data_IF_744112565816
#
_entry.id   IF_744112565816
#
_cell.length_a   1.000
_cell.length_b   1.000
_cell.length_c   1.000
_cell.angle_alpha   90.00
_cell.angle_beta   90.00
_cell.angle_gamma   90.00
#
_symmetry.space_group_name_H-M   'P 1'
#
loop_
_entity.id
_entity.type
_entity.pdbx_description
1 polymer ?
#
# COMPACT_ATOMS: atom_id res chain seq x y z
N UNK A 1 -14.00 -26.36 22.02
CA UNK A 1 -12.75 -26.75 21.84
C UNK A 1 -12.06 -27.61 20.76
N UNK A 2 -12.55 -28.10 20.29
CA UNK A 2 -12.46 -29.14 19.09
C UNK A 2 -12.35 -28.12 17.65
N UNK A 3 -13.46 -27.21 17.96
CA UNK A 3 -13.51 -26.10 16.28
C UNK A 3 -12.73 -25.00 16.67
N UNK A 4 -11.81 -24.50 17.39
CA UNK A 4 -10.59 -23.79 17.76
C UNK A 4 -9.55 -24.46 17.07
N UNK A 5 -9.07 -25.54 17.59
CA UNK A 5 -8.12 -26.67 17.18
C UNK A 5 -8.48 -26.73 15.33
N UNK A 6 -9.74 -26.35 15.02
CA UNK A 6 -10.07 -26.89 13.24
C UNK A 6 -9.22 -25.26 12.60
N UNK A 7 -10.43 -24.31 13.45
CA UNK A 7 -9.55 -23.02 12.97
C UNK A 7 -8.16 -22.37 12.65
N UNK A 8 -7.28 -22.92 14.20
CA UNK A 8 -5.80 -22.68 14.30
C UNK A 8 -5.23 -23.92 12.72
N UNK A 9 -5.58 -25.33 12.56
CA UNK A 9 -5.09 -25.69 11.91
C UNK A 9 -5.41 -25.59 10.53
N UNK A 10 -6.40 -24.92 9.77
CA UNK A 10 -6.54 -24.74 8.69
C UNK A 10 -5.67 -23.37 8.27
N UNK A 11 -5.91 -22.38 9.08
CA UNK A 11 -5.16 -21.78 9.32
C UNK A 11 -3.54 -21.63 8.93
N UNK A 12 -2.61 -22.68 9.65
CA UNK A 12 -1.59 -23.57 9.42
C UNK A 12 -1.60 -24.09 8.07
N UNK A 13 -2.43 -25.00 7.64
CA UNK A 13 -2.90 -25.03 5.82
C UNK A 13 -3.07 -24.39 5.32
N UNK A 14 -3.60 -23.56 5.27
CA UNK A 14 -3.30 -22.01 4.58
C UNK A 14 -2.08 -21.32 4.23
N UNK A 15 -1.51 -21.21 5.59
CA UNK A 15 -0.38 -20.61 5.60
C UNK A 15 1.16 -21.85 4.98
N UNK A 16 0.80 -22.89 4.77
CA UNK A 16 1.80 -23.98 4.07
C UNK A 16 1.59 -24.10 3.12
N UNK A 17 0.32 -23.90 2.44
CA UNK A 17 0.22 -23.86 0.86
C UNK A 17 0.49 -22.56 -0.09
N UNK A 18 0.54 -21.47 1.14
CA UNK A 18 0.85 -20.31 0.93
C UNK A 18 2.77 -20.41 0.70
N UNK A 19 3.54 -21.05 1.38
CA UNK A 19 4.93 -21.19 1.61
C UNK A 19 5.06 -21.81 -0.12
N UNK A 20 4.34 -22.91 -0.68
CA UNK A 20 4.86 -23.66 -1.60
C UNK A 20 4.28 -23.12 -3.36
N UNK A 21 3.90 -21.90 -3.26
CA UNK A 21 4.36 -21.18 -4.54
C UNK A 21 5.66 -21.75 -5.40
N UNK A 22 5.25 -22.47 -6.18
CA UNK A 22 6.54 -23.00 -7.14
C UNK A 22 7.36 -22.31 -7.98
N UNK A 23 6.93 -21.03 -8.12
CA UNK A 23 7.65 -20.09 -8.71
C UNK A 23 8.55 -19.08 -8.15
N UNK A 24 8.21 -18.58 -6.63
CA UNK A 24 9.08 -17.83 -6.11
C UNK A 24 10.48 -17.97 -5.32
N UNK A 25 11.13 -17.23 -5.96
CA UNK A 25 12.30 -17.76 -5.84
C UNK A 25 12.92 -16.11 -5.58
N UNK A 26 13.97 -16.09 -5.21
CA UNK A 26 15.04 -14.44 -4.29
C UNK A 26 15.67 -13.72 -5.62
N UNK A 27 15.68 -13.89 -6.92
CA UNK A 27 15.94 -13.36 -8.01
C UNK A 27 14.74 -12.85 -8.95
N UNK A 28 13.35 -13.29 -8.25
CA UNK A 28 12.55 -12.25 -8.90
C UNK A 28 12.83 -10.98 -8.44
N UNK A 29 11.96 -10.10 -9.78
CA UNK A 29 11.49 -8.70 -9.62
C UNK A 29 10.43 -7.97 -9.31
N UNK A 30 10.44 -7.37 -8.28
CA UNK A 30 8.98 -6.96 -7.78
C UNK A 30 8.31 -6.13 -8.89
N UNK A 31 9.66 -5.19 -9.04
CA UNK A 31 9.66 -3.84 -9.87
C UNK A 31 10.36 -3.16 -11.33
N UNK A 32 10.30 -3.25 -12.35
CA UNK A 32 10.66 -2.77 -13.50
C UNK A 32 11.79 -2.20 -12.87
N UNK A 33 11.17 -0.86 -12.21
CA UNK A 33 12.28 0.33 -12.00
C UNK A 33 12.38 0.32 -10.43
N UNK A 34 14.00 0.00 -9.93
CA UNK A 34 14.35 -0.14 -8.94
C UNK A 34 14.47 1.36 -8.11
N UNK A 35 14.05 1.44 -6.82
CA UNK A 35 13.54 2.78 -6.21
C UNK A 35 15.23 3.37 -5.77
N UNK A 36 15.17 4.52 -6.27
CA UNK A 36 16.54 5.30 -6.67
C UNK A 36 16.49 6.71 -5.62
N UNK A 37 15.34 6.85 -4.63
CA UNK A 37 15.25 8.28 -4.10
C UNK A 37 14.31 8.99 -4.56
N UNK A 38 13.66 8.47 -5.49
CA UNK A 38 12.71 9.46 -6.12
C UNK A 38 11.10 8.69 -6.10
N UNK A 39 10.22 9.63 -6.03
CA UNK A 39 9.02 9.15 -6.05
C UNK A 39 8.76 7.54 -5.67
N UNK A 40 8.77 7.74 -4.07
CA UNK A 40 8.78 6.64 -3.34
C UNK A 40 7.72 5.99 -3.45
N UNK A 41 6.69 6.85 -3.68
CA UNK A 41 4.93 6.33 -3.83
C UNK A 41 5.35 5.61 -5.16
N UNK A 42 4.82 5.79 -5.86
CA UNK A 42 4.87 5.42 -7.02
C UNK A 42 5.42 3.66 -7.07
N UNK A 43 6.72 3.71 -6.29
CA UNK A 43 7.44 2.35 -6.04
C UNK A 43 6.96 1.67 -5.30
N UNK A 44 6.57 2.59 -3.89
CA UNK A 44 5.54 1.29 -2.53
C UNK A 44 4.38 0.94 -3.26
N UNK A 45 3.85 1.81 -4.07
CA UNK A 45 2.60 1.30 -4.64
C UNK A 45 2.73 -0.15 -5.67
N UNK A 46 3.81 -0.09 -6.95
CA UNK A 46 4.08 -1.36 -6.98
C UNK A 46 4.53 -2.45 -6.67
N UNK A 47 5.64 -1.94 -5.34
CA UNK A 47 6.10 -3.16 -4.36
C UNK A 47 4.76 -3.66 -3.78
N UNK A 48 3.47 -3.27 -2.75
CA UNK A 48 2.61 -3.93 -2.78
C UNK A 48 1.63 -4.41 -3.80
N UNK A 49 1.41 -3.74 -4.58
CA UNK A 49 0.81 -4.88 -5.44
C UNK A 49 1.43 -5.87 -5.68
N UNK A 50 2.55 -5.80 -6.16
CA UNK A 50 3.10 -7.10 -6.45
C UNK A 50 3.45 -7.92 -5.40
N UNK A 51 3.59 -7.98 -3.99
CA UNK A 51 3.39 -8.78 -3.01
C UNK A 51 1.76 -9.33 -2.60
N UNK A 52 0.99 -8.22 -3.09
CA UNK A 52 -0.57 -8.60 -2.64
C UNK A 52 -0.58 -9.74 -4.12
N UNK A 53 0.00 -9.49 -5.16
CA UNK A 53 -0.52 -10.94 -5.97
C UNK A 53 0.10 -11.81 -5.64
N UNK A 54 1.23 -11.93 -5.24
CA UNK A 54 2.21 -13.19 -4.47
C UNK A 54 1.20 -13.69 -3.18
N UNK A 55 0.12 -12.90 -2.93
CA UNK A 55 -0.18 -13.37 -1.78
C UNK A 55 1.12 -12.95 -0.50
N UNK A 56 2.18 -12.21 -0.17
CA UNK A 56 3.19 -12.12 0.70
C UNK A 56 2.88 -10.64 1.63
N UNK A 57 2.18 -10.24 1.14
CA UNK A 57 1.80 -8.79 1.57
C UNK A 57 1.69 -9.00 3.07
N UNK A 58 1.54 -9.34 3.98
CA UNK A 58 0.99 -9.76 4.98
C UNK A 58 2.32 -9.75 6.06
N UNK A 59 3.47 -10.23 5.26
CA UNK A 59 5.09 -10.29 6.07
C UNK A 59 5.68 -8.77 6.23
N UNK A 60 5.09 -7.35 5.09
CA UNK A 60 5.39 -6.08 5.12
C UNK A 60 4.31 -5.51 6.42
N UNK A 61 3.10 -6.07 6.42
CA UNK A 61 1.94 -4.76 7.20
C UNK A 61 2.00 -5.29 8.51
N UNK A 62 2.35 -6.81 8.43
CA UNK A 62 2.19 -7.21 10.09
C UNK A 62 1.22 -8.03 10.30
N UNK A 63 0.13 -8.65 9.08
CA UNK A 63 -0.26 -9.48 9.69
C UNK A 63 0.00 -11.24 9.65
N UNK A 64 1.14 -11.77 9.17
CA UNK A 64 1.73 -12.26 9.59
C UNK A 64 3.30 -12.36 10.29
N UNK A 65 2.92 -11.84 11.86
CA UNK A 65 4.24 -12.01 12.75
C UNK A 65 4.75 -13.22 13.02
N UNK A 66 6.29 -13.31 13.03
CA UNK A 66 7.15 -13.81 13.73
C UNK A 66 6.51 -15.14 14.29
N UNK A 67 6.57 -16.26 14.49
CA UNK A 67 6.23 -17.37 15.42
C UNK A 67 7.14 -17.45 16.38
N UNK A 68 6.89 -18.13 16.85
CA UNK A 68 7.64 -18.91 18.26
C UNK A 68 8.84 -19.49 17.71
N UNK A 69 9.98 -19.15 18.17
CA UNK A 69 11.31 -20.08 17.40
C UNK A 69 10.88 -21.96 18.26
N UNK A 70 9.70 -22.20 18.87
CA UNK A 70 9.01 -23.99 19.11
C UNK A 70 8.13 -23.90 17.88
N UNK A 71 7.67 -23.48 17.76
CA UNK A 71 6.52 -23.57 15.93
C UNK A 71 7.06 -24.24 15.49
N UNK A 72 6.30 -25.39 14.56
CA UNK A 72 6.52 -26.28 13.32
C UNK A 72 6.36 -25.49 12.29
N UNK A 73 5.98 -24.17 12.22
CA UNK A 73 6.22 -23.05 11.18
C UNK A 73 7.05 -22.18 11.05
N UNK A 74 7.89 -22.05 12.22
CA UNK A 74 9.14 -20.92 11.89
C UNK A 74 9.88 -21.11 10.89
N UNK A 75 10.76 -22.15 10.35
CA UNK A 75 11.79 -22.22 9.86
C UNK A 75 11.00 -21.76 8.16
N UNK A 76 9.95 -22.47 8.02
CA UNK A 76 9.18 -21.80 7.21
C UNK A 76 8.95 -20.39 6.94
N UNK A 77 8.54 -19.54 8.28
CA UNK A 77 8.02 -18.56 8.02
C UNK A 77 9.40 -17.35 7.81
N UNK A 78 10.64 -18.05 8.78
CA UNK A 78 11.88 -17.31 8.26
C UNK A 78 12.55 -17.58 6.72
N UNK A 79 12.15 -18.75 6.47
CA UNK A 79 12.47 -18.69 4.80
C UNK A 79 12.09 -17.44 3.60
N UNK A 80 10.34 -17.45 3.57
CA UNK A 80 9.54 -16.71 2.87
C UNK A 80 10.15 -15.00 3.42
N UNK A 81 10.16 -14.78 4.79
CA UNK A 81 10.85 -13.77 5.26
C UNK A 81 11.74 -13.30 4.88
N UNK A 82 12.60 -14.32 4.42
CA UNK A 82 14.68 -13.49 3.67
C UNK A 82 13.78 -13.60 2.46
N UNK A 83 13.08 -14.82 1.70
CA UNK A 83 12.84 -14.09 0.31
C UNK A 83 12.05 -12.50 -0.07
N UNK A 84 10.66 -12.74 0.84
CA UNK A 84 10.33 -11.19 0.53
C UNK A 84 11.37 -10.04 0.68
N UNK A 85 12.66 -9.79 1.90
CA UNK A 85 13.70 -9.39 2.13
C UNK A 85 14.16 -8.88 1.14
N UNK A 86 14.92 -10.56 0.24
CA UNK A 86 15.54 -10.20 -0.91
C UNK A 86 14.78 -9.32 -1.77
N UNK A 87 13.67 -9.59 -2.44
CA UNK A 87 12.55 -8.85 -3.09
C UNK A 87 12.92 -7.74 -3.16
N UNK A 88 12.49 -6.90 -1.57
CA UNK A 88 12.64 -5.63 -1.92
C UNK A 88 14.30 -5.08 -1.76
N UNK A 89 15.32 -5.56 -1.56
CA UNK A 89 16.67 -5.22 -1.34
C UNK A 89 16.61 -5.06 -2.94
N UNK A 90 16.40 -6.09 -3.80
CA UNK A 90 16.45 -6.17 -5.19
C UNK A 90 15.45 -4.96 -6.16
N UNK A 91 15.04 -4.72 -5.19
CA UNK A 91 13.55 -3.57 -5.44
C UNK A 91 13.97 -2.19 -4.99
N UNK A 92 15.67 -2.23 -4.80
CA UNK A 92 16.34 -0.91 -4.11
C UNK A 92 17.36 -0.45 -5.00
N UNK A 93 17.55 0.54 -5.14
CA UNK A 93 18.87 0.61 -6.13
C UNK A 93 20.51 0.60 -5.07
N UNK A 94 21.52 0.24 -5.75
CA UNK A 94 22.33 -0.42 -4.52
C UNK A 94 23.08 0.82 -4.13
N UNK A 95 22.66 1.88 -4.00
CA UNK A 95 23.23 3.46 -3.74
C UNK A 95 22.57 3.33 -2.13
N UNK A 96 21.03 3.21 -2.25
CA UNK A 96 20.51 2.81 -0.70
C UNK A 96 20.47 1.42 0.05
N UNK A 97 20.49 0.52 -0.67
CA UNK A 97 20.15 -0.95 0.06
C UNK A 97 21.12 -1.09 0.50
N UNK A 98 22.64 -0.39 0.66
CA UNK A 98 23.46 -0.41 1.83
C UNK A 98 23.22 0.17 3.08
N UNK A 99 22.46 1.02 2.89
CA UNK A 99 21.86 1.54 4.31
C UNK A 99 20.82 0.35 5.10
N UNK A 100 20.12 -0.48 4.17
CA UNK A 100 19.26 -1.75 5.23
C UNK A 100 19.71 -2.96 4.84
N UNK A 101 20.95 -3.27 4.60
CA UNK A 101 21.53 -4.54 4.08
C UNK A 101 21.89 -5.99 5.73
N UNK A 102 21.53 -5.09 6.95
CA UNK A 102 21.39 -5.74 8.35
C UNK A 102 20.12 -5.53 9.01
N UNK A 103 18.81 -5.41 8.26
CA UNK A 103 17.90 -5.30 8.91
C UNK A 103 17.39 -6.64 8.82
N UNK A 104 16.57 -7.25 10.07
CA UNK A 104 16.56 -8.55 10.37
C UNK A 104 15.24 -9.31 9.91
N UNK A 105 14.10 -8.30 9.14
CA UNK A 105 13.24 -8.83 8.78
C UNK A 105 12.63 -8.17 7.52
N UNK A 106 11.56 -8.55 6.77
CA UNK A 106 11.28 -7.74 5.77
C UNK A 106 9.79 -7.01 6.07
N UNK A 107 9.53 -6.86 7.81
CA UNK A 107 8.55 -6.01 8.49
C UNK A 107 9.11 -4.54 8.42
N UNK A 108 10.95 -5.20 9.00
CA UNK A 108 10.95 -4.07 9.76
C UNK A 108 12.15 -3.16 8.71
N UNK A 109 12.28 -3.65 7.20
CA UNK A 109 12.90 -3.25 6.37
C UNK A 109 11.90 -2.26 5.55
N UNK A 110 10.86 -2.56 5.77
CA UNK A 110 9.75 -1.41 5.44
C UNK A 110 9.48 -0.47 6.53
N UNK A 111 9.63 -0.75 7.49
CA UNK A 111 9.11 0.53 8.33
C UNK A 111 10.11 0.94 7.99
N UNK A 112 11.07 0.75 8.01
CA UNK A 112 12.61 1.81 8.32
C UNK A 112 12.21 2.51 6.51
N UNK A 113 12.53 1.99 5.48
CA UNK A 113 11.93 2.67 4.31
C UNK A 113 11.01 3.74 4.25
N UNK A 114 9.76 3.06 4.96
CA UNK A 114 8.62 4.38 5.51
C UNK A 114 9.03 5.40 5.98
N UNK A 115 9.64 5.17 7.41
CA UNK A 115 9.99 5.94 7.96
C UNK A 115 11.18 7.17 7.41
N UNK A 116 11.82 6.57 6.73
CA UNK A 116 12.99 7.39 6.30
C UNK A 116 12.55 8.03 4.32
N UNK A 117 11.47 7.48 3.87
CA UNK A 117 11.23 8.07 2.42
C UNK A 117 9.64 8.02 2.43
N UNK A 118 9.02 7.94 3.13
CA UNK A 118 7.38 8.03 3.36
C UNK A 118 6.69 9.55 4.10
N UNK A 119 7.75 10.06 4.84
CA UNK A 119 7.53 11.32 5.09
C UNK A 119 7.67 12.87 4.54
N UNK A 120 8.51 12.24 2.52
CA UNK A 120 8.72 13.37 1.87
C UNK A 120 7.43 13.97 1.22
N UNK A 121 6.50 13.57 1.83
CA UNK A 121 4.83 13.93 1.15
C UNK A 121 4.32 14.73 1.20
N UNK A 122 4.65 16.05 2.39
CA UNK A 122 3.76 17.18 2.68
C UNK A 122 3.66 17.78 0.60
N UNK A 123 5.32 17.86 0.40
CA UNK A 123 5.02 19.35 -0.72
C UNK A 123 4.57 18.58 -2.13
N UNK A 124 4.59 16.97 -1.98
CA UNK A 124 3.81 16.15 -3.36
C UNK A 124 2.20 16.26 -3.09
N UNK A 125 1.91 16.21 -1.99
CA UNK A 125 0.69 16.84 -1.45
C UNK A 125 -0.42 17.69 -1.45
N UNK A 126 1.03 18.91 -0.81
CA UNK A 126 0.60 20.19 -1.44
C UNK A 126 0.07 20.24 -2.72
N UNK A 127 1.39 20.24 -3.41
CA UNK A 127 0.90 20.08 -5.58
C UNK A 127 -0.14 19.64 -5.57
N UNK A 128 -0.44 18.41 -5.16
CA UNK A 128 -1.89 17.36 -5.68
C UNK A 128 -3.31 18.67 -5.22
N UNK A 129 -3.12 18.83 -4.16
CA UNK A 129 -4.32 19.69 -3.51
C UNK A 129 -4.27 21.06 -4.27
N UNK A 130 -3.18 21.94 -4.41
CA UNK A 130 -2.73 22.60 -5.32
C UNK A 130 -3.69 22.75 -6.38
N UNK A 131 -3.04 21.93 -7.16
CA UNK A 131 -4.08 21.25 -8.63
C UNK A 131 -5.24 20.87 -8.72
N UNK A 132 -6.12 20.00 -7.94
CA UNK A 132 -7.38 20.03 -7.42
C UNK A 132 -7.98 21.22 -7.08
N UNK A 133 -7.30 22.45 -6.37
CA UNK A 133 -7.96 23.66 -5.80
C UNK A 133 -8.07 24.75 -6.86
N UNK A 134 -7.21 24.40 -8.34
CA UNK A 134 -6.94 25.04 -9.34
C UNK A 134 -7.46 25.00 -10.54
N UNK A 135 -7.79 23.41 -11.03
CA UNK A 135 -8.21 22.70 -11.91
C UNK A 135 -9.70 23.61 -12.46
N UNK A 136 -9.58 24.18 -13.73
CA UNK A 136 -11.10 24.26 -14.23
C UNK A 136 -11.31 23.99 -15.39
N UNK A 137 -12.71 23.77 -15.44
CA UNK A 137 -13.24 22.92 -16.60
C UNK A 137 -12.88 24.11 -18.17
N UNK A 138 -12.74 25.06 -18.22
CA UNK A 138 -12.03 25.95 -18.93
C UNK A 138 -12.97 25.48 -20.15
N UNK A 139 -12.17 25.21 -21.30
CA UNK A 139 -12.24 24.63 -22.88
C UNK A 139 -12.59 23.37 -22.86
N UNK A 140 -12.13 22.49 -21.59
CA UNK A 140 -12.78 20.98 -21.42
C UNK A 140 -14.01 20.93 -22.06
N UNK A 141 -14.32 19.44 -22.22
CA UNK A 141 -15.90 18.78 -21.95
C UNK A 141 -16.01 18.67 -20.26
N UNK A 142 -16.93 18.68 -20.24
CA UNK A 142 -17.04 17.57 -18.34
C UNK A 142 -16.85 16.65 -17.91
N UNK A 143 -16.88 15.66 -19.15
CA UNK A 143 -16.16 14.44 -18.98
C UNK A 143 -14.83 14.33 -19.01
N UNK A 144 -14.02 15.12 -19.94
CA UNK A 144 -12.91 15.43 -20.00
C UNK A 144 -12.23 16.13 -18.44
N UNK A 145 -12.80 17.11 -17.87
CA UNK A 145 -12.47 17.74 -16.83
C UNK A 145 -12.58 16.74 -15.53
N UNK A 146 -13.66 16.01 -15.56
CA UNK A 146 -14.40 14.69 -14.65
C UNK A 146 -13.27 13.83 -14.47
N UNK A 147 -12.61 13.14 -16.08
CA UNK A 147 -11.87 12.39 -15.74
C UNK A 147 -9.98 12.77 -15.00
N UNK A 148 -9.59 14.26 -15.46
CA UNK A 148 -8.75 14.84 -15.16
C UNK A 148 -9.02 15.01 -13.83
N UNK A 149 -9.63 15.17 -12.91
CA UNK A 149 -9.79 15.55 -11.49
C UNK A 149 -9.93 14.16 -10.92
N UNK A 150 -10.56 13.17 -11.32
CA UNK A 150 -10.28 11.96 -10.97
C UNK A 150 -8.79 11.28 -10.93
N UNK A 151 -8.42 11.49 -12.12
CA UNK A 151 -6.57 11.05 -11.64
C UNK A 151 -6.24 12.03 -10.44
N UNK A 152 -6.27 12.90 -10.26
CA UNK A 152 -5.73 13.75 -8.90
C UNK A 152 -6.08 13.46 -7.87
N UNK A 153 -7.51 13.22 -7.50
CA UNK A 153 -7.83 11.99 -6.49
C UNK A 153 -7.45 10.93 -6.12
N UNK A 154 -7.22 10.24 -7.36
CA UNK A 154 -6.67 8.97 -7.11
C UNK A 154 -5.14 8.92 -6.51
N UNK A 155 -4.11 9.96 -7.32
CA UNK A 155 -3.04 10.00 -6.98
C UNK A 155 -2.88 10.25 -5.20
N UNK A 156 -3.82 11.39 -5.12
CA UNK A 156 -4.11 11.75 -3.79
C UNK A 156 -4.19 11.00 -2.71
N UNK A 157 -5.33 10.04 -3.08
CA UNK A 157 -5.62 8.99 -2.13
C UNK A 157 -4.67 7.97 -1.98
N UNK A 158 -3.77 7.94 -2.96
CA UNK A 158 -2.55 6.78 -3.20
C UNK A 158 -1.66 7.30 -1.91
N UNK A 159 -1.53 8.41 -1.63
CA UNK A 159 -0.88 9.02 -0.86
C UNK A 159 -1.17 8.80 1.15
N UNK A 160 -2.28 9.24 0.65
CA UNK A 160 -3.18 8.73 2.23
C UNK A 160 -3.35 7.62 2.77
N UNK A 161 -2.56 7.10 3.68
CA UNK A 161 -3.24 5.93 4.25
C UNK A 161 -4.52 6.02 4.51
N UNK A 162 -5.44 4.45 4.44
CA UNK A 162 -6.33 4.29 4.78
C UNK A 162 -6.80 4.32 6.00
N UNK A 163 -8.01 5.44 6.19
CA UNK A 163 -8.21 5.32 7.81
C UNK A 163 -9.13 4.38 7.79
N UNK A 164 -8.39 3.57 9.15
CA UNK A 164 -8.97 2.31 9.63
C UNK A 164 -9.78 2.30 11.19
N UNK A 165 -10.63 1.77 10.89
CA UNK A 165 -11.70 1.51 12.44
C UNK A 165 -10.76 0.85 13.12
N UNK A 166 -9.91 0.93 14.25
CA UNK A 166 -9.50 0.21 15.27
C UNK A 166 -10.09 -1.13 15.76
N UNK A 167 -11.56 -0.75 15.91
CA UNK A 167 -12.35 -1.68 15.70
C UNK A 167 -13.00 -2.99 14.98
N UNK A 168 -11.73 -4.01 15.18
CA UNK A 168 -11.74 -5.58 14.55
C UNK A 168 -13.05 -5.87 13.76
N UNK A 169 -14.22 -5.58 13.82
CA UNK A 169 -15.37 -6.05 13.15
C UNK A 169 -16.15 -4.79 13.60
N UNK A 170 -16.10 -3.90 12.57
CA UNK A 170 -16.93 -2.84 12.39
C UNK A 170 -18.28 -2.74 12.17
N UNK A 171 -19.32 -2.47 13.42
CA UNK A 171 -20.77 -2.17 13.00
C UNK A 171 -21.07 -0.59 13.22
N UNK A 172 -19.43 -0.26 13.37
CA UNK A 172 -19.82 1.32 13.90
C UNK A 172 -20.32 2.73 12.60
N UNK A 173 -19.80 1.87 11.67
CA UNK A 173 -20.24 3.13 10.04
C UNK A 173 -19.03 3.78 10.05
N UNK A 174 -18.27 3.96 11.02
CA UNK A 174 -17.08 4.88 10.61
C UNK A 174 -16.45 5.01 9.84
N UNK A 175 -16.48 3.60 8.48
CA UNK A 175 -15.73 3.36 7.26
C UNK A 175 -16.73 3.96 6.05
N UNK A 176 -18.24 4.10 6.62
CA UNK A 176 -19.55 4.53 5.67
C UNK A 176 -19.41 6.03 6.10
N UNK A 177 -19.36 6.65 7.20
CA UNK A 177 -18.96 8.14 7.22
C UNK A 177 -17.84 8.52 6.80
N UNK A 178 -16.51 7.84 6.63
CA UNK A 178 -15.83 8.51 6.24
C UNK A 178 -15.55 8.71 4.49
N UNK A 179 -16.31 7.47 4.26
CA UNK A 179 -16.24 7.30 3.04
C UNK A 179 -17.47 8.72 1.84
N UNK A 180 -18.36 9.08 2.87
CA UNK A 180 -19.72 9.79 2.75
C UNK A 180 -18.89 11.16 2.44
N UNK A 181 -18.15 11.64 3.32
CA UNK A 181 -17.31 12.67 3.43
C UNK A 181 -16.19 13.08 2.44
N UNK A 182 -15.70 11.95 1.80
CA UNK A 182 -14.59 12.23 0.95
C UNK A 182 -15.67 12.48 -0.42
N UNK A 183 -16.57 11.35 -0.38
CA UNK A 183 -17.60 11.77 -2.03
C UNK A 183 -18.36 13.15 -1.86
N UNK A 184 -18.80 13.96 -0.73
CA UNK A 184 -18.73 15.31 -0.51
C UNK A 184 -17.78 16.16 -0.67
N UNK A 185 -16.20 15.98 -0.28
CA UNK A 185 -15.58 16.69 -0.74
C UNK A 185 -15.06 16.37 -2.34
N UNK A 186 -14.98 15.71 -2.54
CA UNK A 186 -14.70 15.29 -4.00
C UNK A 186 -16.04 16.18 -4.85
N UNK A 187 -17.26 15.82 -4.17
CA UNK A 187 -18.51 16.60 -5.38
C UNK A 187 -18.50 18.21 -5.26
N UNK A 188 -17.82 18.76 -4.09
CA UNK A 188 -18.04 20.12 -3.85
C UNK A 188 -16.31 20.49 -4.75
N UNK A 189 -15.32 19.98 -4.68
CA UNK A 189 -14.12 20.29 -5.45
C UNK A 189 -14.70 20.15 -6.91
N UNK A 190 -15.20 19.22 -7.79
CA UNK A 190 -15.75 19.20 -8.85
C UNK A 190 -16.78 19.95 -9.56
N UNK A 191 -17.83 20.71 -8.31
CA UNK A 191 -18.85 21.71 -8.56
C UNK A 191 -17.89 22.65 -8.54
N UNK A 192 -16.86 23.28 -7.44
CA UNK A 192 -16.22 24.68 -7.89
C UNK A 192 -15.41 24.69 -9.16
N UNK A 193 -15.01 23.73 -10.10
CA UNK A 193 -14.18 24.40 -10.88
C UNK A 193 -14.89 24.21 -12.51
N UNK A 194 -16.62 24.04 -12.07
CA UNK A 194 -17.53 24.07 -13.35
C UNK A 194 -17.32 25.55 -14.00
N UNK A 195 -17.58 25.69 -15.36
CA UNK A 195 -18.23 26.81 -15.69
C UNK A 195 -19.17 27.60 -15.37
N UNK A 196 -19.34 28.58 -15.08
CA UNK A 196 -20.31 29.62 -15.08
C UNK A 196 -21.43 29.19 -15.82
N UNK A 197 -21.68 28.68 -16.69
CA UNK A 197 -22.76 27.94 -17.72
C UNK A 197 -23.43 27.22 -17.17
N UNK A 198 -23.13 26.53 -15.65
CA UNK A 198 -23.25 25.50 -15.11
C UNK A 198 -24.19 25.60 -13.52
N UNK A 199 -23.74 26.65 -13.15
CA UNK A 199 -24.20 27.37 -12.20
C UNK A 199 -25.35 28.49 -12.39
N UNK A 200 -26.30 27.64 -11.67
CA UNK A 200 -27.56 27.48 -11.33
C UNK A 200 -28.04 28.47 -10.09
#
# INVERSE_FOLDING_TARGET
>A
MWELQTLVDVGIRNFQNFCNSMEDHPGMVLVSAPFDGTDFLAWRRSVVIALRAKMKLGFIDGHYPMPDKTCDTYETWIRVDSMVTSWILNAISKKISKAFLYTKSSRQLWLDLEERYGENNGPLVYQLQRAIASITQGSHTVVEYFNNLTTLWDELECLKPPKTCTCGLCTCGFTRITAEEENLTKLVQFLMGLDDSYEY
#
